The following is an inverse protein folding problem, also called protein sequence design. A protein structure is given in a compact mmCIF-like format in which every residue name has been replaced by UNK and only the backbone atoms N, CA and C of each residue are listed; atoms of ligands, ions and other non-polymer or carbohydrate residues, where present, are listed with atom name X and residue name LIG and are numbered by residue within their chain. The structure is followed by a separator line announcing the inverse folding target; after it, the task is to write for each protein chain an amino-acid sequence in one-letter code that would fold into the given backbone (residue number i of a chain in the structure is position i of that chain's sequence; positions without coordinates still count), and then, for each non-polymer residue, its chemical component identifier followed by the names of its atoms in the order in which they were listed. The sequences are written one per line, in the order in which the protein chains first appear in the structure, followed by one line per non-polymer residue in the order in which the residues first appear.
data_IF_383511595845
#
_entry.id   IF_383511595845
#
_cell.length_a   1.000
_cell.length_b   1.000
_cell.length_c   1.000
_cell.angle_alpha   90.00
_cell.angle_beta   90.00
_cell.angle_gamma   90.00
#
_symmetry.space_group_name_H-M   'P 1'
#
loop_
_entity.id
_entity.type
_entity.pdbx_description
1 polymer ?
#
# COMPACT_ATOMS: atom_id res chain seq x y z
N UNK A 1 -9.90 -1.89 11.47
CA UNK A 1 -9.96 -0.09 10.96
C UNK A 1 -9.46 0.16 9.29
N UNK A 2 -10.78 0.12 8.78
CA UNK A 2 -10.22 0.64 7.45
C UNK A 2 -9.39 1.63 7.72
N UNK A 3 -8.36 2.06 6.90
CA UNK A 3 -7.71 3.68 6.84
C UNK A 3 -8.41 4.46 6.01
N UNK A 4 -9.44 5.03 7.00
CA UNK A 4 -10.62 6.02 6.72
C UNK A 4 -10.05 7.32 5.87
N UNK A 5 -8.89 7.31 5.40
CA UNK A 5 -7.91 8.43 4.52
C UNK A 5 -7.74 7.95 3.38
N UNK A 6 -7.69 6.29 3.23
CA UNK A 6 -7.79 5.39 1.71
C UNK A 6 -8.90 5.50 1.09
N UNK A 7 -9.76 5.53 2.00
CA UNK A 7 -11.38 5.01 1.19
C UNK A 7 -12.01 6.57 1.04
N UNK A 8 -11.56 8.04 1.47
CA UNK A 8 -12.13 8.88 0.84
C UNK A 8 -10.91 9.46 -0.44
N UNK A 9 -9.93 9.01 -0.63
CA UNK A 9 -8.90 9.55 -1.95
C UNK A 9 -9.39 8.61 -3.14
N UNK A 10 -9.96 7.73 -2.61
CA UNK A 10 -10.45 6.23 -3.97
C UNK A 10 -11.74 7.38 -5.17
N UNK A 11 -12.48 7.64 -4.31
CA UNK A 11 -13.47 8.33 -5.16
C UNK A 11 -12.91 9.49 -5.98
N UNK A 12 -12.13 10.34 -5.82
CA UNK A 12 -11.30 11.27 -6.59
C UNK A 12 -10.61 10.61 -7.10
N UNK A 13 -10.12 9.93 -7.40
CA UNK A 13 -9.19 8.71 -8.53
C UNK A 13 -9.57 8.36 -9.38
N UNK A 14 -11.07 7.92 -8.72
CA UNK A 14 -11.81 7.09 -10.01
C UNK A 14 -12.36 8.06 -10.35
N UNK A 15 -13.28 9.37 -10.33
CA UNK A 15 -13.94 10.14 -11.08
C UNK A 15 -12.46 10.76 -12.17
N UNK A 16 -11.24 11.11 -11.54
CA UNK A 16 -9.86 11.88 -12.64
C UNK A 16 -9.86 10.42 -13.83
N UNK A 17 -9.96 9.23 -13.28
CA UNK A 17 -9.86 8.06 -14.49
C UNK A 17 -10.94 8.08 -15.20
N UNK A 18 -12.09 8.36 -14.66
CA UNK A 18 -13.25 7.86 -15.61
C UNK A 18 -13.44 9.14 -16.13
N UNK A 19 -12.80 10.54 -16.05
CA UNK A 19 -13.10 11.35 -16.89
C UNK A 19 -11.86 11.59 -18.13
N UNK A 20 -10.60 10.59 -17.45
CA UNK A 20 -9.33 10.35 -18.46
C UNK A 20 -9.77 9.20 -19.20
N UNK A 21 -10.62 8.92 -19.32
CA UNK A 21 -11.07 7.33 -20.60
C UNK A 21 -12.21 8.59 -21.09
N UNK A 22 -13.25 9.34 -20.35
CA UNK A 22 -13.97 10.10 -21.63
C UNK A 22 -13.22 10.75 -22.92
N UNK A 23 -12.02 11.84 -21.86
CA UNK A 23 -11.81 13.27 -22.25
C UNK A 23 -10.24 13.18 -22.14
N UNK A 24 -9.12 13.63 -22.52
CA UNK A 24 -7.76 13.93 -21.93
C UNK A 24 -8.26 14.84 -20.97
N UNK A 25 -7.32 14.16 -19.96
CA UNK A 25 -7.29 15.59 -18.41
C UNK A 25 -6.40 16.63 -19.01
N UNK A 26 -6.74 17.73 -18.23
CA UNK A 26 -5.86 18.90 -18.42
C UNK A 26 -4.80 19.19 -17.43
N UNK A 27 -4.09 19.60 -17.98
CA UNK A 27 -2.35 19.92 -17.17
C UNK A 27 -2.62 19.96 -15.84
N UNK A 28 -3.60 20.34 -15.15
CA UNK A 28 -4.24 20.86 -13.78
C UNK A 28 -4.33 19.61 -13.21
N UNK A 29 -5.70 18.63 -13.88
CA UNK A 29 -6.25 17.58 -13.97
C UNK A 29 -5.22 16.56 -13.51
N UNK A 30 -3.79 16.22 -14.40
CA UNK A 30 -3.17 15.22 -14.45
C UNK A 30 -1.95 15.70 -13.41
N UNK A 31 -2.35 16.58 -13.01
CA UNK A 31 -1.13 17.07 -11.65
C UNK A 31 -2.04 16.04 -10.21
N UNK A 32 -3.28 16.64 -10.27
CA UNK A 32 -4.12 16.75 -8.87
C UNK A 32 -4.19 14.81 -9.40
N UNK A 33 -4.29 14.12 -10.34
CA UNK A 33 -4.60 12.46 -10.04
C UNK A 33 -3.12 12.08 -9.61
N UNK A 34 -1.53 12.46 -9.94
CA UNK A 34 -0.93 11.80 -9.89
C UNK A 34 -0.44 12.28 -8.64
N UNK A 35 -0.29 13.33 -7.76
CA UNK A 35 -0.97 13.63 -6.40
C UNK A 35 -1.39 12.70 -5.30
N UNK A 36 -2.65 12.24 -5.88
CA UNK A 36 -3.36 11.80 -5.47
C UNK A 36 -3.19 10.25 -5.11
N UNK A 37 -2.74 9.74 -6.42
CA UNK A 37 -2.07 8.19 -6.69
C UNK A 37 -0.92 8.17 -5.83
N UNK A 38 -0.13 9.43 -5.68
CA UNK A 38 1.49 8.95 -4.80
C UNK A 38 0.75 8.82 -3.83
N UNK A 39 0.10 9.70 -2.93
CA UNK A 39 -0.43 9.90 -1.49
C UNK A 39 -0.85 8.40 -1.17
N UNK A 40 -1.83 8.08 -2.17
CA UNK A 40 -2.63 6.47 -1.55
C UNK A 40 -1.83 5.47 -1.65
N UNK A 41 -0.46 5.36 -2.40
CA UNK A 41 0.23 4.60 -2.79
C UNK A 41 1.51 4.55 -1.76
N UNK A 42 1.96 5.27 -1.31
CA UNK A 42 2.74 5.37 -0.36
C UNK A 42 2.05 4.97 1.14
N UNK A 43 0.76 5.58 1.41
CA UNK A 43 -0.08 5.00 2.32
C UNK A 43 -0.32 3.38 2.38
N UNK A 44 -1.01 3.18 1.18
CA UNK A 44 -1.15 1.73 0.80
C UNK A 44 0.00 0.75 1.57
N UNK A 45 1.31 1.06 0.67
CA UNK A 45 2.74 0.62 1.06
C UNK A 45 3.02 0.66 2.34
N UNK A 46 2.83 1.77 2.97
CA UNK A 46 3.34 1.70 4.80
C UNK A 46 2.20 0.56 5.42
N UNK A 47 0.98 0.99 5.31
CA UNK A 47 -0.04 -0.30 5.44
C UNK A 47 0.29 -2.08 5.70
N UNK A 48 0.77 -1.89 4.20
CA UNK A 48 1.13 -3.31 3.73
C UNK A 48 2.44 -3.63 4.73
N UNK A 49 3.61 -2.54 4.79
CA UNK A 49 4.69 -3.27 4.90
C UNK A 49 4.20 -3.99 6.90
N UNK A 50 3.56 -3.18 7.30
CA UNK A 50 2.92 -3.37 8.61
C UNK A 50 2.70 -4.66 8.41
N UNK A 51 1.56 -5.02 7.75
CA UNK A 51 0.95 -6.28 7.88
C UNK A 51 2.00 -7.33 7.98
N UNK A 52 2.76 -7.16 6.52
CA UNK A 52 3.91 -8.15 6.16
C UNK A 52 4.35 -8.82 7.51
N UNK A 53 5.25 -7.55 7.99
CA UNK A 53 6.01 -7.77 9.26
C UNK A 53 5.46 -8.30 10.10
N UNK A 54 4.54 -8.72 10.31
CA UNK A 54 3.64 -9.29 11.47
C UNK A 54 3.06 -10.74 10.88
N UNK A 55 3.07 -11.15 10.05
CA UNK A 55 3.06 -12.23 9.26
C UNK A 55 4.31 -13.04 9.14
N UNK A 56 4.32 -14.23 9.63
CA UNK A 56 5.06 -15.23 9.22
C UNK A 56 4.49 -16.37 7.87
N UNK A 57 5.28 -16.75 6.64
CA UNK A 57 5.18 -17.12 5.90
C UNK A 57 6.06 -18.85 5.63
N UNK A 58 5.13 -19.73 6.17
CA UNK A 58 5.51 -21.32 5.84
C UNK A 58 5.03 -21.96 4.62
N UNK A 59 6.18 -22.58 4.00
CA UNK A 59 6.02 -23.43 3.03
C UNK A 59 5.45 -24.59 3.34
N UNK A 60 4.71 -25.05 2.30
CA UNK A 60 4.35 -26.90 2.57
C UNK A 60 5.26 -27.74 2.96
N UNK A 61 6.27 -28.01 3.46
CA UNK A 61 7.44 -28.78 3.78
C UNK A 61 7.23 -28.44 5.27
N UNK A 62 6.18 -26.91 5.81
CA UNK A 62 6.61 -26.26 7.21
C UNK A 62 8.15 -25.87 7.58
N UNK A 63 8.70 -25.12 6.26
CA UNK A 63 9.92 -24.50 6.46
C UNK A 63 9.29 -23.40 6.57
N UNK A 64 9.90 -22.03 7.31
CA UNK A 64 9.82 -20.57 7.53
C UNK A 64 10.43 -19.90 6.33
N UNK A 65 9.98 -19.72 5.44
CA UNK A 65 10.18 -18.81 3.95
C UNK A 65 9.99 -17.58 4.31
N UNK A 66 9.42 -16.65 5.69
CA UNK A 66 9.72 -15.33 5.55
C UNK A 66 10.93 -14.82 5.44
N UNK A 67 11.23 -13.72 4.48
CA UNK A 67 12.30 -12.97 4.28
C UNK A 67 13.38 -12.42 5.02
N UNK A 68 14.46 -12.83 5.14
CA UNK A 68 15.30 -11.68 6.27
C UNK A 68 15.18 -11.11 6.47
N UNK A 69 14.75 -9.65 6.09
CA UNK A 69 14.98 -8.26 5.83
C UNK A 69 13.60 -8.25 7.22
N UNK A 70 12.43 -9.48 7.18
CA UNK A 70 11.35 -9.21 8.13
C UNK A 70 11.98 -9.98 9.07
N UNK A 71 12.80 -10.80 8.66
CA UNK A 71 12.75 -11.68 10.22
C UNK A 71 13.77 -10.57 10.91
N UNK A 72 14.57 -9.59 10.80
CA UNK A 72 15.49 -9.07 11.58
C UNK A 72 14.84 -8.20 11.53
N UNK A 73 13.99 -7.17 11.57
CA UNK A 73 12.57 -6.10 12.14
C UNK A 73 11.68 -6.82 13.43
N UNK A 74 11.95 -8.45 13.24
CA UNK A 74 10.85 -8.99 13.79
C UNK A 74 11.88 -8.76 15.40
N UNK A 75 12.63 -9.14 15.39
CA UNK A 75 13.73 -9.77 16.29
C UNK A 75 14.18 -8.02 16.90
N UNK A 76 14.51 -7.14 15.94
CA UNK A 76 14.67 -5.57 16.36
C UNK A 76 13.72 -4.97 17.30
N UNK A 77 12.50 -5.69 16.72
CA UNK A 77 11.07 -5.28 17.93
C UNK A 77 10.68 -6.38 18.78
N UNK A 78 11.78 -7.01 19.20
CA UNK A 78 11.43 -8.58 20.46
C UNK A 78 10.62 -9.74 19.67
N UNK A 79 10.03 -9.53 18.76
CA UNK A 79 8.44 -10.18 18.76
C UNK A 79 9.16 -12.07 18.06
N UNK A 80 10.49 -11.82 17.77
CA UNK A 80 11.16 -13.28 17.52
C UNK A 80 12.18 -13.40 18.11
N UNK A 81 12.19 -14.55 19.16
CA UNK A 81 13.27 -14.93 19.90
C UNK A 81 14.33 -15.82 18.64
#
# INVERSE_FOLDING_TARGET
MSDKYLDSLLPRINQLAEIEKKRNLTSSEKKEQKHLRLKYITRFRANLRSRLIHTKFIDQNGNDVTSDKVKKIQREHGWRK
#
